data_IF_230706875240
#
_entry.id   IF_230706875240
#
_cell.length_a   1.000
_cell.length_b   1.000
_cell.length_c   1.000
_cell.angle_alpha   90.00
_cell.angle_beta   90.00
_cell.angle_gamma   90.00
#
_symmetry.space_group_name_H-M   'P 1'
#
loop_
_entity.id
_entity.type
_entity.pdbx_description
1 polymer ?
#
# COMPACT_ATOMS: atom_id res chain seq x y z
N UNK A 1 2.03 -11.98 35.32
CA UNK A 1 1.21 -12.12 34.60
C UNK A 1 1.38 -12.11 33.06
N UNK A 2 1.47 -13.18 32.40
CA UNK A 2 2.09 -13.26 30.66
C UNK A 2 0.69 -13.85 29.66
N UNK A 3 0.81 -12.68 28.95
CA UNK A 3 -0.16 -13.31 27.62
C UNK A 3 0.87 -13.59 26.25
N UNK A 4 0.38 -15.29 25.61
CA UNK A 4 1.30 -15.22 24.44
C UNK A 4 -0.17 -15.65 23.47
N UNK A 5 0.08 -14.45 21.92
CA UNK A 5 -1.12 -14.93 21.18
C UNK A 5 -0.02 -15.63 19.99
N UNK A 6 -0.43 -15.96 18.88
CA UNK A 6 0.08 -15.78 17.13
C UNK A 6 0.94 -15.00 17.12
N UNK A 7 1.64 -14.70 15.68
CA UNK A 7 2.62 -13.41 15.91
C UNK A 7 2.11 -13.33 14.70
N UNK A 8 0.90 -11.45 15.09
CA UNK A 8 0.22 -10.92 14.23
C UNK A 8 0.94 -10.00 12.55
N UNK A 9 0.18 -9.91 11.77
CA UNK A 9 1.00 -9.10 10.53
C UNK A 9 0.12 -7.74 10.81
N UNK A 10 0.75 -7.04 10.08
CA UNK A 10 0.53 -5.17 9.52
C UNK A 10 0.26 -5.35 8.67
N UNK A 11 -1.39 -4.93 8.32
CA UNK A 11 -2.22 -4.84 7.51
C UNK A 11 -2.03 -3.09 6.57
N UNK A 12 -1.20 -2.24 7.25
CA UNK A 12 -0.93 -0.73 6.95
C UNK A 12 0.35 -0.13 7.49
N UNK A 13 1.43 0.06 6.89
CA UNK A 13 2.46 -0.23 7.00
C UNK A 13 3.23 1.24 6.57
N UNK A 14 3.80 2.10 6.82
CA UNK A 14 4.61 2.95 5.99
C UNK A 14 6.21 3.12 6.63
N UNK A 15 6.93 2.45 5.82
CA UNK A 15 8.09 2.01 5.92
C UNK A 15 9.38 3.55 5.44
N UNK A 16 8.95 4.30 4.76
CA UNK A 16 9.62 5.28 4.51
C UNK A 16 10.70 4.76 3.50
N UNK A 17 11.66 5.75 3.10
CA UNK A 17 13.21 5.28 2.40
C UNK A 17 14.47 5.89 3.33
N UNK A 18 15.16 5.66 2.85
CA UNK A 18 17.05 5.90 3.07
C UNK A 18 17.10 5.65 4.84
N UNK A 19 17.50 6.69 5.50
CA UNK A 19 17.60 6.51 6.81
C UNK A 19 16.44 6.58 8.04
N UNK A 20 14.93 7.04 7.03
CA UNK A 20 14.17 6.60 7.78
C UNK A 20 13.22 4.93 8.11
N UNK A 21 13.78 4.41 6.62
CA UNK A 21 13.25 2.84 6.68
C UNK A 21 14.53 2.18 7.54
N UNK A 22 15.87 2.63 7.33
CA UNK A 22 16.82 1.49 8.64
C UNK A 22 16.01 2.26 9.80
N UNK A 23 15.58 3.08 10.52
CA UNK A 23 15.41 3.35 11.61
C UNK A 23 13.87 2.64 12.07
N UNK A 24 13.41 2.34 11.04
CA UNK A 24 11.74 2.11 11.10
C UNK A 24 12.01 0.31 11.23
N UNK A 25 12.13 -0.18 9.83
CA UNK A 25 12.44 -1.48 9.58
C UNK A 25 12.33 -2.43 10.54
N UNK A 26 13.20 -2.47 11.40
CA UNK A 26 13.67 -3.54 12.62
C UNK A 26 12.41 -2.91 13.81
N UNK A 27 11.92 -2.55 13.89
CA UNK A 27 10.99 -1.97 14.76
C UNK A 27 9.69 -3.04 14.60
N UNK A 28 9.29 -2.75 12.74
CA UNK A 28 7.91 -3.70 12.60
C UNK A 28 8.56 -5.37 12.85
N UNK A 29 9.92 -5.27 11.79
CA UNK A 29 10.51 -7.14 11.87
C UNK A 29 10.46 -8.20 12.88
N UNK A 30 10.77 -7.24 14.12
CA UNK A 30 10.53 -7.85 15.62
C UNK A 30 9.28 -8.30 15.67
N UNK A 31 8.52 -7.71 15.62
CA UNK A 31 6.64 -7.92 15.92
C UNK A 31 6.01 -8.71 15.30
N UNK A 32 5.96 -8.48 14.00
CA UNK A 32 5.12 -9.02 12.73
C UNK A 32 5.80 -9.97 12.06
N UNK A 33 4.90 -10.98 11.51
CA UNK A 33 5.29 -11.92 10.32
C UNK A 33 5.56 -11.46 8.99
N UNK A 34 4.26 -10.63 8.90
CA UNK A 34 4.10 -9.93 7.50
C UNK A 34 3.59 -8.14 7.79
N UNK A 35 3.79 -7.22 6.42
CA UNK A 35 3.47 -6.33 6.07
C UNK A 35 2.45 -6.20 4.83
N UNK A 36 1.69 -5.50 4.83
CA UNK A 36 1.04 -4.11 3.61
C UNK A 36 1.98 -3.15 3.61
N UNK A 37 3.17 -2.85 2.74
CA UNK A 37 3.74 -1.67 2.63
C UNK A 37 2.71 -0.34 1.96
N UNK A 38 2.72 0.81 2.20
CA UNK A 38 2.18 1.84 1.37
C UNK A 38 2.67 2.56 0.37
N UNK A 39 2.02 2.69 -0.14
CA UNK A 39 3.62 3.03 -1.88
C UNK A 39 3.09 4.28 -1.57
N UNK A 40 2.70 5.29 -0.75
CA UNK A 40 3.16 6.85 -1.37
C UNK A 40 4.64 7.39 -0.51
N UNK A 41 5.54 6.97 -1.38
CA UNK A 41 7.33 7.50 -1.64
C UNK A 41 6.89 8.70 -2.79
N UNK A 42 8.30 9.23 -2.53
CA UNK A 42 8.17 10.48 -3.34
C UNK A 42 9.67 10.07 -4.18
N UNK A 43 9.60 9.65 -5.43
CA UNK A 43 7.95 9.49 -6.58
C UNK A 43 7.13 8.68 -6.05
N UNK A 44 6.17 9.17 -6.21
CA UNK A 44 4.63 7.95 -6.64
C UNK A 44 4.82 6.53 -7.18
N UNK A 45 4.58 5.62 -6.53
CA UNK A 45 4.58 4.35 -7.26
C UNK A 45 3.23 4.53 -7.93
N UNK A 46 3.21 4.62 -9.24
CA UNK A 46 1.74 5.26 -9.77
C UNK A 46 1.69 4.08 -11.19
N UNK A 47 3.19 3.71 -11.72
CA UNK A 47 2.58 2.50 -12.84
C UNK A 47 1.91 1.34 -12.50
N UNK A 48 0.92 1.28 -13.16
CA UNK A 48 0.23 0.01 -13.58
C UNK A 48 1.09 -0.76 -15.07
N UNK A 49 2.07 -0.24 -15.42
CA UNK A 49 2.83 -1.01 -16.44
C UNK A 49 3.85 -1.39 -15.13
N UNK A 50 4.03 -1.24 -14.25
CA UNK A 50 4.79 -2.23 -13.48
C UNK A 50 4.32 -3.06 -12.57
N UNK A 51 2.50 -3.23 -12.58
CA UNK A 51 1.46 -3.85 -12.20
C UNK A 51 1.78 -5.13 -13.42
N UNK A 52 1.84 -5.08 -14.41
CA UNK A 52 1.16 -5.78 -15.41
C UNK A 52 2.73 -6.37 -15.52
N UNK A 53 4.21 -6.09 -15.49
CA UNK A 53 5.61 -6.77 -15.35
C UNK A 53 5.54 -7.57 -13.73
N UNK A 54 4.61 -7.44 -12.59
CA UNK A 54 5.08 -7.64 -11.60
C UNK A 54 3.62 -9.05 -10.82
N UNK A 55 2.85 -9.11 -12.35
CA UNK A 55 1.65 -9.97 -11.72
C UNK A 55 1.58 -11.23 -11.00
N UNK A 56 2.73 -11.58 -10.97
CA UNK A 56 3.46 -13.03 -10.22
C UNK A 56 4.19 -12.66 -8.95
N UNK A 57 3.97 -11.41 -8.52
CA UNK A 57 5.05 -12.07 -7.16
C UNK A 57 4.99 -10.56 -6.02
N UNK A 58 4.42 -9.50 -6.05
CA UNK A 58 4.35 -8.27 -5.41
C UNK A 58 3.20 -7.80 -5.15
N UNK A 59 2.25 -7.64 -6.01
CA UNK A 59 0.93 -6.74 -5.74
C UNK A 59 -0.14 -7.39 -4.56
N UNK A 60 -0.19 -6.79 -3.93
CA UNK A 60 -1.25 -7.37 -2.63
C UNK A 60 -2.72 -6.88 -2.67
N UNK A 61 -2.77 -5.46 -3.03
CA UNK A 61 -3.53 -4.53 -3.41
C UNK A 61 -3.18 -2.97 -3.53
N UNK A 62 -4.36 -2.24 -4.10
CA UNK A 62 -4.52 -1.27 -4.47
C UNK A 62 -4.62 -0.10 -3.30
N UNK A 63 -3.63 1.10 -3.67
CA UNK A 63 -3.93 1.80 -2.31
C UNK A 63 -4.78 3.50 -3.10
N UNK A 64 -6.17 3.80 -2.56
CA UNK A 64 -6.83 4.69 -2.97
C UNK A 64 -6.28 5.75 -2.20
N UNK A 65 -5.87 7.18 -2.59
CA UNK A 65 -5.75 8.34 -1.88
C UNK A 65 -6.69 9.13 -2.48
N UNK A 66 -7.59 9.87 -2.34
CA UNK A 66 -7.81 11.19 -2.13
C UNK A 66 -6.98 12.35 -2.26
N UNK A 67 -7.10 13.19 -3.58
CA UNK A 67 -6.34 14.49 -3.74
C UNK A 67 -5.99 15.53 -2.55
N UNK A 68 -4.76 15.37 -1.79
CA UNK A 68 -5.13 17.11 -0.62
C UNK A 68 -5.65 16.02 0.64
N UNK A 69 -5.77 14.73 0.48
CA UNK A 69 -6.42 14.69 1.92
C UNK A 69 -5.36 14.23 3.07
N UNK A 70 -4.33 13.86 2.69
CA UNK A 70 -3.18 13.35 3.76
C UNK A 70 -1.78 13.65 3.05
N UNK A 71 -0.73 13.18 3.60
CA UNK A 71 0.65 13.11 3.55
C UNK A 71 0.77 12.64 2.06
N UNK A 72 1.59 13.75 1.04
CA UNK A 72 2.06 12.92 -0.19
C UNK A 72 0.72 13.26 -1.32
N UNK A 73 -0.17 13.32 -1.18
CA UNK A 73 -1.72 13.30 -1.88
C UNK A 73 -1.61 14.20 -2.82
N UNK A 74 -0.69 15.03 -3.34
CA UNK A 74 -1.29 16.07 -4.24
C UNK A 74 -1.45 15.81 -5.35
N UNK A 75 -0.74 14.59 -5.37
CA UNK A 75 -1.15 13.98 -7.13
C UNK A 75 -2.16 12.59 -6.75
N UNK A 76 -3.09 13.02 -5.84
CA UNK A 76 -3.97 11.85 -5.29
C UNK A 76 -5.54 11.67 -6.47
N UNK A 77 -6.31 11.09 -6.36
CA UNK A 77 -7.98 10.87 -6.87
C UNK A 77 -8.43 12.23 -6.19
N UNK A 78 -9.01 13.09 -7.95
CA UNK A 78 -9.79 13.39 -8.01
C UNK A 78 -11.12 13.39 -8.20
N UNK A 79 -11.55 12.35 -9.18
CA UNK A 79 -12.95 11.67 -9.26
C UNK A 79 -12.57 10.35 -9.70
N UNK A 80 -12.99 9.45 -8.77
CA UNK A 80 -12.41 8.01 -8.37
C UNK A 80 -13.94 7.29 -9.62
N UNK A 81 -15.04 8.05 -9.71
CA UNK A 81 -15.89 6.77 -10.93
C UNK A 81 -15.27 7.37 -12.45
N UNK A 82 -15.14 8.94 -12.36
CA UNK A 82 -15.06 9.38 -13.37
C UNK A 82 -13.37 9.03 -14.44
N UNK A 83 -12.75 8.92 -13.17
CA UNK A 83 -10.64 8.71 -13.71
C UNK A 83 -10.16 7.42 -13.04
N UNK A 84 -11.21 6.69 -12.74
CA UNK A 84 -10.55 5.51 -11.97
C UNK A 84 -11.52 4.04 -12.21
N UNK A 85 -12.49 4.01 -12.92
CA UNK A 85 -13.58 3.19 -12.79
C UNK A 85 -12.88 2.06 -14.07
N UNK A 86 -12.35 2.19 -15.11
CA UNK A 86 -11.32 0.58 -15.72
C UNK A 86 -10.69 0.21 -14.73
N UNK A 87 -10.04 0.75 -13.75
CA UNK A 87 -8.83 0.38 -12.78
C UNK A 87 -9.81 -0.86 -11.95
N UNK A 88 -11.25 -0.14 -11.14
CA UNK A 88 -12.11 -0.58 -10.39
C UNK A 88 -12.39 -2.14 -10.53
N UNK A 89 -12.60 -1.83 -12.27
CA UNK A 89 -13.10 -3.11 -12.57
C UNK A 89 -12.17 -4.05 -13.23
N UNK A 90 -10.94 -4.09 -13.52
CA UNK A 90 -9.77 -4.45 -13.87
C UNK A 90 -9.52 -5.27 -11.87
N UNK A 91 -9.69 -4.44 -10.96
CA UNK A 91 -9.35 -5.36 -9.68
C UNK A 91 -10.27 -6.25 -9.07
N UNK A 92 -11.33 -5.89 -9.47
CA UNK A 92 -12.87 -6.44 -9.45
C UNK A 92 -12.53 -8.09 -10.23
N UNK A 93 -12.19 -7.92 -11.57
CA UNK A 93 -12.17 -9.24 -12.50
C UNK A 93 -10.45 -9.95 -11.80
N UNK A 94 -9.79 -9.51 -11.25
CA UNK A 94 -8.64 -10.01 -10.86
C UNK A 94 -8.68 -10.32 -9.09
N UNK A 95 -9.80 -10.01 -8.62
CA UNK A 95 -9.80 -10.23 -7.25
C UNK A 95 -8.60 -9.34 -6.57
N UNK A 96 -8.40 -8.18 -6.81
CA UNK A 96 -7.62 -7.70 -6.48
C UNK A 96 -8.44 -6.66 -4.92
N UNK A 97 -7.75 -6.56 -3.42
CA UNK A 97 -8.08 -5.74 -2.78
C UNK A 97 -7.98 -3.82 -2.81
N UNK A 98 -9.31 -3.06 -2.60
CA UNK A 98 -8.96 -2.12 -2.66
C UNK A 98 -8.54 -1.39 -1.88
N UNK A 99 -7.69 -0.60 -1.04
CA UNK A 99 -7.33 0.01 0.31
C UNK A 99 -7.63 1.50 0.03
N UNK A 100 -8.77 1.69 0.91
CA UNK A 100 -8.99 3.13 1.26
C UNK A 100 -8.86 3.66 2.40
N UNK A 101 -8.24 5.03 2.71
CA UNK A 101 -8.07 5.57 3.83
C UNK A 101 -8.86 6.89 3.70
#
# INVERSE_FOLDING_TARGET
MELTITKPDDWHLHLRDGSLLEAVLPHSAQHFGRAIVMPNLKPLITATTTAVAYRDELVYGVKLYPAGATTNTQDGVTDVFGKCFSVLEEMVEQNIPLLVI
#
